data_IF_951844496289
#
_entry.id   IF_951844496289
#
_cell.length_a   1.000
_cell.length_b   1.000
_cell.length_c   1.000
_cell.angle_alpha   90.00
_cell.angle_beta   90.00
_cell.angle_gamma   90.00
#
_symmetry.space_group_name_H-M   'P 1'
#
loop_
_entity.id
_entity.type
_entity.pdbx_description
1 polymer ?
#
# COMPACT_ATOMS: atom_id res chain seq x y z
N UNK A 1 -15.94 15.25 3.36
CA UNK A 1 -16.65 14.42 3.43
C UNK A 1 -17.65 14.14 4.71
N UNK A 2 -18.91 13.24 4.30
CA UNK A 2 -19.58 12.73 5.62
C UNK A 2 -19.30 11.64 6.41
N UNK A 3 -19.79 11.91 7.57
CA UNK A 3 -19.37 10.12 7.90
C UNK A 3 -19.83 8.68 7.68
N UNK A 4 -21.06 8.49 6.37
CA UNK A 4 -21.52 7.77 6.06
C UNK A 4 -20.79 7.25 4.94
N UNK A 5 -20.42 8.55 4.22
CA UNK A 5 -19.49 8.34 3.04
C UNK A 5 -18.27 7.83 3.29
N UNK A 6 -17.61 8.22 4.17
CA UNK A 6 -16.67 7.41 4.55
C UNK A 6 -16.31 6.21 5.58
N UNK A 7 -17.35 5.79 6.03
CA UNK A 7 -17.68 4.46 6.63
C UNK A 7 -17.78 3.60 5.10
N UNK A 8 -18.89 3.96 3.86
CA UNK A 8 -19.23 3.27 2.52
C UNK A 8 -17.88 2.78 2.24
N UNK A 9 -16.69 3.85 1.79
CA UNK A 9 -15.10 3.56 1.68
C UNK A 9 -14.67 2.83 2.21
N UNK A 10 -14.54 2.84 3.85
CA UNK A 10 -14.04 1.03 4.23
C UNK A 10 -14.65 0.16 4.43
N UNK A 11 -15.49 0.47 4.02
CA UNK A 11 -16.94 -0.96 3.97
C UNK A 11 -16.42 -1.56 3.02
N UNK A 12 -16.19 -1.15 1.69
CA UNK A 12 -15.77 -1.43 0.47
C UNK A 12 -14.39 -1.88 0.36
N UNK A 13 -13.65 -1.14 0.60
CA UNK A 13 -11.98 -1.86 1.08
C UNK A 13 -12.23 -2.69 1.53
N UNK A 14 -12.31 -2.95 2.71
CA UNK A 14 -12.33 -4.16 3.56
C UNK A 14 -12.88 -5.13 3.01
N UNK A 15 -14.59 -4.92 2.46
CA UNK A 15 -14.60 -6.26 1.55
C UNK A 15 -13.51 -6.73 0.64
N UNK A 16 -13.16 -5.50 -0.55
CA UNK A 16 -12.54 -6.26 -1.25
C UNK A 16 -11.22 -6.97 -1.26
N UNK A 17 -10.52 -6.73 -0.34
CA UNK A 17 -9.31 -6.91 0.11
C UNK A 17 -9.64 -8.25 1.36
N UNK A 18 -10.09 -8.03 1.74
CA UNK A 18 -10.56 -9.39 2.45
C UNK A 18 -10.88 -10.51 1.74
N UNK A 19 -11.61 -10.67 0.58
CA UNK A 19 -11.53 -11.22 -0.36
C UNK A 19 -10.66 -11.85 -0.98
N UNK A 20 -9.66 -10.70 -1.48
CA UNK A 20 -8.64 -11.22 -2.02
C UNK A 20 -7.78 -12.09 -1.11
N UNK A 21 -7.57 -11.63 0.40
CA UNK A 21 -7.25 -12.79 1.16
C UNK A 21 -7.56 -14.06 1.18
N UNK A 22 -8.64 -13.63 1.47
CA UNK A 22 -9.28 -15.34 1.34
C UNK A 22 -8.99 -15.99 0.39
N UNK A 23 -8.74 -15.39 -1.20
CA UNK A 23 -8.83 -16.78 -2.18
C UNK A 23 -7.22 -17.09 -2.66
N UNK A 24 -6.03 -15.96 -1.28
CA UNK A 24 -4.57 -16.68 -1.96
C UNK A 24 -4.62 -17.36 -0.90
N UNK A 25 -5.62 -17.67 0.03
CA UNK A 25 -5.31 -19.04 0.66
C UNK A 25 -5.71 -20.15 0.43
N UNK A 26 -7.04 -20.03 -0.40
CA UNK A 26 -6.77 -21.19 -1.43
C UNK A 26 -5.91 -21.77 -2.23
N UNK A 27 -5.75 -23.13 -2.08
CA UNK A 27 -4.79 -23.26 -3.67
C UNK A 27 -5.44 -23.31 -4.21
N UNK A 28 -5.18 -23.01 -5.57
CA UNK A 28 -5.84 -23.19 -7.01
C UNK A 28 -6.11 -25.00 -7.38
N UNK A 29 -7.17 -25.11 -7.02
CA UNK A 29 -8.39 -26.47 -7.26
C UNK A 29 -8.22 -25.93 -8.65
N UNK A 30 -7.79 -27.00 -9.97
CA UNK A 30 -8.26 -26.54 -10.97
C UNK A 30 -9.25 -25.92 -11.52
N UNK A 31 -9.25 -24.92 -12.49
CA UNK A 31 -10.08 -24.31 -13.62
C UNK A 31 -11.36 -24.67 -13.62
N UNK A 32 -12.59 -24.00 -12.73
CA UNK A 32 -13.76 -24.35 -13.37
C UNK A 32 -14.36 -23.00 -13.65
N UNK A 33 -14.24 -23.28 -15.28
CA UNK A 33 -14.11 -22.01 -16.03
C UNK A 33 -16.54 -22.58 -15.66
N UNK A 34 -17.11 -21.59 -15.32
CA UNK A 34 -18.38 -21.35 -15.47
C UNK A 34 -19.03 -20.27 -15.24
N UNK A 35 -19.62 -19.72 -16.08
CA UNK A 35 -20.46 -18.66 -16.24
C UNK A 35 -20.10 -17.04 -15.52
N UNK A 36 -20.25 -15.90 -16.26
CA UNK A 36 -20.83 -14.82 -16.01
C UNK A 36 -20.16 -14.18 -14.81
N UNK A 37 -19.01 -14.15 -14.53
CA UNK A 37 -18.75 -12.99 -13.25
C UNK A 37 -17.29 -11.92 -14.35
N UNK A 38 -17.64 -11.12 -13.44
CA UNK A 38 -16.58 -9.89 -14.42
C UNK A 38 -15.03 -10.21 -13.60
N UNK A 39 -13.94 -10.67 -14.52
CA UNK A 39 -12.83 -11.20 -14.26
C UNK A 39 -12.24 -9.99 -13.95
N UNK A 40 -11.92 -10.06 -12.18
CA UNK A 40 -11.00 -8.83 -11.79
C UNK A 40 -9.98 -8.86 -12.41
N UNK A 41 -9.75 -7.69 -13.13
CA UNK A 41 -8.41 -7.63 -13.96
C UNK A 41 -7.05 -7.82 -13.52
N UNK A 42 -7.10 -8.10 -11.79
CA UNK A 42 -5.76 -8.28 -11.00
C UNK A 42 -5.60 -9.96 -10.94
N UNK A 43 -6.94 -11.12 -11.54
CA UNK A 43 -6.32 -12.27 -12.17
C UNK A 43 -5.24 -12.68 -13.48
N UNK A 44 -5.58 -11.81 -14.08
CA UNK A 44 -4.69 -11.58 -15.83
C UNK A 44 -3.32 -11.47 -15.75
N UNK A 45 -2.78 -11.17 -14.17
CA UNK A 45 -1.36 -11.16 -14.12
C UNK A 45 -0.90 -11.93 -12.59
N UNK A 46 -0.26 -12.79 -13.42
CA UNK A 46 0.41 -13.57 -11.89
C UNK A 46 1.41 -12.72 -11.21
N UNK A 47 1.01 -12.46 -9.59
CA UNK A 47 0.98 -11.71 -8.42
C UNK A 47 2.82 -11.56 -8.86
N UNK A 48 3.55 -12.84 -9.05
CA UNK A 48 5.20 -12.11 -9.20
C UNK A 48 5.48 -11.43 -10.03
N UNK A 49 4.49 -11.61 -11.48
CA UNK A 49 5.12 -11.17 -12.82
C UNK A 49 4.89 -9.27 -12.56
N UNK A 50 3.56 -9.20 -11.32
CA UNK A 50 3.03 -8.03 -11.30
C UNK A 50 4.30 -6.98 -9.99
N UNK A 51 4.80 -7.85 -9.35
CA UNK A 51 5.71 -7.20 -8.44
C UNK A 51 7.12 -7.23 -9.40
N UNK A 52 7.23 -7.45 -9.91
CA UNK A 52 8.62 -7.03 -11.01
C UNK A 52 8.28 -6.17 -11.49
N UNK A 53 7.21 -5.80 -12.32
CA UNK A 53 6.59 -4.55 -12.73
C UNK A 53 6.99 -3.15 -12.19
N UNK A 54 6.69 -3.72 -10.75
CA UNK A 54 6.48 -2.42 -9.79
C UNK A 54 7.96 -2.30 -9.03
N UNK A 55 9.00 -2.93 -9.95
CA UNK A 55 10.29 -2.52 -9.23
C UNK A 55 11.10 -3.27 -8.27
N UNK A 56 10.65 -4.75 -8.03
CA UNK A 56 10.99 -5.61 -6.82
C UNK A 56 11.65 -6.86 -7.52
N UNK A 57 12.99 -6.83 -7.11
CA UNK A 57 13.84 -8.17 -8.11
C UNK A 57 13.49 -9.34 -7.91
N UNK A 58 13.80 -10.45 -8.36
CA UNK A 58 13.57 -11.64 -8.56
C UNK A 58 13.98 -12.01 -7.37
N UNK A 59 15.18 -11.60 -6.64
CA UNK A 59 15.63 -11.91 -5.41
C UNK A 59 15.34 -11.50 -4.55
N UNK A 60 14.50 -10.59 -4.25
CA UNK A 60 13.75 -9.85 -3.38
C UNK A 60 12.38 -10.94 -3.36
N UNK A 61 11.94 -10.49 -3.98
CA UNK A 61 10.33 -11.60 -4.38
C UNK A 61 10.35 -13.21 -3.57
N UNK A 62 11.87 -13.69 -4.36
CA UNK A 62 12.02 -15.02 -3.67
C UNK A 62 12.15 -14.94 -2.31
N UNK A 63 12.80 -13.78 -1.38
CA UNK A 63 13.18 -13.65 -0.62
C UNK A 63 12.36 -13.87 0.71
N UNK A 64 10.99 -13.75 0.24
CA UNK A 64 9.75 -13.83 1.49
C UNK A 64 8.64 -14.69 1.08
N UNK A 65 7.74 -14.92 1.71
CA UNK A 65 7.12 -16.14 1.70
C UNK A 65 6.03 -15.96 0.67
N UNK A 66 6.03 -17.03 -0.07
CA UNK A 66 4.97 -16.67 -1.25
C UNK A 66 3.71 -16.57 -1.51
N UNK A 67 2.92 -17.00 0.05
CA UNK A 67 1.94 -16.20 0.36
C UNK A 67 1.52 -14.88 0.67
N UNK A 68 3.07 -14.09 0.56
CA UNK A 68 3.24 -13.07 1.02
C UNK A 68 2.79 -12.11 -0.25
N UNK A 69 3.07 -12.59 -1.79
CA UNK A 69 3.20 -12.30 -2.71
C UNK A 69 2.00 -11.79 -3.71
N UNK A 70 1.13 -10.99 -3.21
CA UNK A 70 0.06 -10.77 -3.95
C UNK A 70 -0.05 -9.97 -4.63
N UNK A 71 0.74 -9.38 -5.50
CA UNK A 71 1.00 -8.55 -6.29
C UNK A 71 0.35 -6.91 -6.19
N UNK A 72 -0.37 -6.83 -5.48
CA UNK A 72 -1.15 -5.60 -5.10
C UNK A 72 -0.11 -4.52 -4.87
N UNK A 73 -0.20 -3.21 -4.94
CA UNK A 73 0.51 -2.10 -4.86
C UNK A 73 0.72 -1.22 -6.49
N UNK A 74 1.70 -0.38 -6.67
CA UNK A 74 1.74 0.43 -7.75
C UNK A 74 3.21 1.12 -7.59
N UNK A 75 3.69 0.48 -6.50
CA UNK A 75 5.47 0.65 -6.77
C UNK A 75 6.32 0.00 -5.68
N UNK A 76 7.54 0.38 -5.96
CA UNK A 76 8.23 -0.20 -4.75
C UNK A 76 9.01 1.04 -3.58
N UNK A 77 8.41 0.71 -2.81
CA UNK A 77 8.66 2.11 -1.60
C UNK A 77 10.32 1.37 -0.75
N UNK A 78 10.69 0.48 -0.93
CA UNK A 78 11.96 -0.31 -0.52
C UNK A 78 13.57 0.41 -1.08
N UNK A 79 13.00 0.63 -2.37
CA UNK A 79 13.74 1.18 -3.25
C UNK A 79 14.29 2.61 -2.94
N UNK A 80 13.24 3.68 -2.37
CA UNK A 80 13.49 4.95 -1.93
C UNK A 80 14.08 4.88 -0.64
N UNK A 81 13.63 4.34 0.50
CA UNK A 81 13.55 4.51 1.98
C UNK A 81 14.62 4.29 2.64
N UNK A 82 16.35 3.55 2.21
CA UNK A 82 17.73 3.76 2.35
C UNK A 82 17.61 3.55 4.14
N UNK A 83 16.88 2.28 3.87
CA UNK A 83 16.23 1.10 5.09
C UNK A 83 17.80 0.52 6.00
N UNK A 84 18.35 0.97 7.36
CA UNK A 84 19.22 1.00 7.83
C UNK A 84 19.10 -0.43 8.62
N UNK A 85 20.14 -1.10 9.28
CA UNK A 85 20.15 -1.88 10.62
C UNK A 85 19.77 -1.76 11.79
N UNK A 86 19.09 -2.21 12.33
CA UNK A 86 18.34 -1.53 13.79
C UNK A 86 17.38 -0.35 13.92
N UNK A 87 17.00 0.11 12.25
CA UNK A 87 15.78 1.28 12.78
C UNK A 87 14.42 0.24 12.89
N UNK A 88 13.58 1.32 13.83
CA UNK A 88 11.98 0.39 13.80
C UNK A 88 11.32 1.01 12.46
N UNK A 89 10.44 0.05 11.56
CA UNK A 89 10.08 0.37 10.24
C UNK A 89 8.56 0.16 10.52
N UNK A 90 7.76 1.41 9.81
CA UNK A 90 6.11 1.24 9.81
C UNK A 90 6.10 0.72 8.77
N UNK A 91 4.89 -0.04 8.77
CA UNK A 91 4.06 -0.17 7.16
C UNK A 91 2.84 -0.46 7.44
N UNK A 92 2.58 0.62 6.29
CA UNK A 92 1.19 1.03 6.60
C UNK A 92 0.61 0.42 5.37
N UNK A 93 -0.70 -0.34 5.67
CA UNK A 93 -1.61 -1.24 4.95
C UNK A 93 -0.81 -2.45 4.31
N UNK A 94 0.07 -3.09 5.32
CA UNK A 94 0.83 -4.05 4.94
C UNK A 94 0.57 -5.23 4.49
N UNK A 95 -0.77 -5.29 4.02
CA UNK A 95 -1.59 -6.59 3.41
C UNK A 95 -1.19 -8.09 4.13
N UNK A 96 -0.97 -8.63 3.47
CA UNK A 96 -0.29 -10.30 3.84
C UNK A 96 1.36 -10.53 3.89
N UNK A 97 1.78 -9.17 4.31
CA UNK A 97 3.13 -8.65 4.46
C UNK A 97 4.61 -8.92 3.57
N UNK A 98 4.08 -8.15 2.13
CA UNK A 98 5.12 -8.63 1.54
C UNK A 98 6.10 -7.26 2.01
N UNK A 99 6.00 -5.95 2.07
CA UNK A 99 6.76 -5.15 2.22
C UNK A 99 7.77 -5.51 3.64
N UNK A 100 6.82 -5.41 4.38
CA UNK A 100 7.30 -5.77 5.74
C UNK A 100 8.24 -6.95 5.85
N UNK A 101 8.14 -8.13 5.12
CA UNK A 101 9.32 -8.76 5.48
C UNK A 101 10.77 -8.57 4.58
N UNK A 102 10.34 -7.89 3.57
CA UNK A 102 11.55 -7.07 3.12
C UNK A 102 12.45 -5.99 3.74
N UNK A 103 11.26 -5.22 4.46
CA UNK A 103 11.97 -4.39 5.48
C UNK A 103 12.66 -4.69 6.72
N UNK A 104 12.22 -6.20 7.37
CA UNK A 104 12.78 -7.16 8.63
C UNK A 104 13.92 -7.61 7.82
N UNK A 105 14.42 -8.11 6.44
CA UNK A 105 15.29 -8.58 6.26
C UNK A 105 16.44 -7.54 6.47
N UNK A 106 16.01 -5.86 5.76
CA UNK A 106 17.06 -4.87 5.53
C UNK A 106 17.20 -4.76 6.89
N UNK A 107 16.87 -4.30 7.75
CA UNK A 107 17.09 -3.90 9.31
C UNK A 107 17.71 -4.69 10.42
N UNK A 108 17.47 -6.04 10.11
CA UNK A 108 18.25 -7.37 10.44
C UNK A 108 17.53 -7.34 11.98
N UNK A 109 18.25 -8.37 12.67
CA UNK A 109 17.72 -8.76 13.76
C UNK A 109 17.92 -7.92 15.40
N UNK A 110 18.33 -6.45 15.01
CA UNK A 110 18.54 -5.40 15.91
C UNK A 110 17.27 -4.74 16.04
N UNK A 111 16.96 -4.30 14.29
CA UNK A 111 15.49 -3.69 13.81
C UNK A 111 13.97 -4.59 14.29
N UNK A 112 13.77 -3.79 14.01
CA UNK A 112 11.71 -4.07 13.77
C UNK A 112 10.65 -3.45 13.34
N UNK A 113 10.45 -4.40 12.91
CA UNK A 113 9.22 -3.87 11.82
C UNK A 113 7.68 -4.20 12.19
N UNK A 114 7.00 -2.79 12.39
CA UNK A 114 5.55 -2.95 12.35
C UNK A 114 4.71 -3.18 11.19
N UNK A 115 3.73 -3.70 10.88
CA UNK A 115 2.55 -3.89 9.68
C UNK A 115 1.35 -3.41 10.12
N UNK A 116 1.26 -2.49 10.16
CA UNK A 116 -0.58 -2.41 10.32
C UNK A 116 -1.13 -2.40 8.85
N UNK A 117 -2.69 -3.07 9.03
CA UNK A 117 -3.68 -3.41 8.17
C UNK A 117 -5.47 -3.00 8.23
N UNK A 118 -6.25 -2.55 8.28
CA UNK A 118 -6.94 -2.78 8.43
C UNK A 118 -8.28 -4.20 8.34
N UNK A 119 -7.60 -4.89 7.56
CA UNK A 119 -8.82 -6.20 6.87
C UNK A 119 -8.24 -7.19 7.53
N UNK A 120 -9.19 -7.97 8.71
CA UNK A 120 -8.58 -8.58 9.37
C UNK A 120 -7.82 -10.30 8.64
N UNK A 121 -8.50 -10.33 7.86
CA UNK A 121 -8.01 -11.53 6.87
C UNK A 121 -6.81 -11.06 6.01
N UNK A 122 -6.27 -10.14 6.12
CA UNK A 122 -4.83 -9.22 5.62
C UNK A 122 -4.03 -9.70 6.99
N UNK A 123 -4.24 -9.07 7.92
CA UNK A 123 -3.52 -9.68 9.01
C UNK A 123 -3.18 -10.54 9.58
N UNK A 124 -4.10 -11.91 9.48
CA UNK A 124 -4.52 -13.42 9.80
C UNK A 124 -3.27 -14.23 8.61
N UNK A 125 -3.40 -13.26 7.41
CA UNK A 125 -2.47 -13.91 6.37
C UNK A 125 -0.98 -13.63 6.43
N UNK A 126 -0.74 -12.01 6.84
CA UNK A 126 0.65 -11.69 7.26
C UNK A 126 1.35 -12.44 8.16
N UNK A 127 0.50 -12.76 9.97
CA UNK A 127 1.09 -13.42 10.64
C UNK A 127 1.18 -15.05 10.49
N UNK A 128 0.60 -15.55 9.35
CA UNK A 128 0.97 -16.77 9.22
C UNK A 128 2.06 -16.93 7.91
N UNK A 129 2.40 -15.82 7.46
CA UNK A 129 3.45 -15.67 6.74
C UNK A 129 4.38 -15.72 7.01
N UNK A 130 4.68 -14.63 8.75
CA UNK A 130 5.83 -14.41 9.44
C UNK A 130 6.33 -16.36 10.30
N UNK A 131 5.46 -16.13 10.32
CA UNK A 131 5.33 -17.86 11.03
C UNK A 131 6.09 -18.98 10.05
N UNK A 132 5.77 -19.02 8.90
CA UNK A 132 6.34 -19.69 7.87
C UNK A 132 7.38 -19.25 7.43
N UNK A 133 8.14 -18.34 7.69
CA UNK A 133 9.47 -17.76 6.91
C UNK A 133 10.22 -17.03 8.32
N UNK A 134 9.85 -17.50 9.50
CA UNK A 134 10.26 -17.40 10.96
C UNK A 134 11.07 -15.58 10.88
N UNK A 135 10.22 -15.14 10.52
CA UNK A 135 9.81 -13.61 11.02
C UNK A 135 10.34 -13.47 12.30
N UNK A 136 11.21 -12.98 13.04
CA UNK A 136 10.43 -13.16 14.13
C UNK A 136 10.74 -11.30 15.08
N UNK A 137 11.21 -10.49 13.83
CA UNK A 137 11.35 -9.18 14.04
C UNK A 137 10.34 -8.02 13.63
N UNK A 138 9.08 -8.90 13.38
CA UNK A 138 7.93 -8.56 12.50
C UNK A 138 7.20 -8.87 13.35
N UNK A 139 6.01 -7.58 13.42
CA UNK A 139 4.39 -7.43 14.25
C UNK A 139 3.66 -6.98 13.55
N UNK A 140 2.06 -7.93 13.59
CA UNK A 140 1.04 -7.57 12.54
C UNK A 140 0.03 -6.62 13.52
N UNK A 141 -0.55 -5.47 13.57
CA UNK A 141 -1.78 -4.86 13.83
C UNK A 141 -3.17 -4.46 13.48
N UNK A 142 -3.80 -5.03 13.54
CA UNK A 142 -5.07 -4.67 13.24
C UNK A 142 -5.21 -3.16 13.76
N UNK A 143 -6.13 -2.38 12.60
CA UNK A 143 -6.23 -1.17 12.93
C UNK A 143 -6.31 0.01 11.34
N UNK A 144 -6.80 1.42 11.60
CA UNK A 144 -6.89 1.97 10.64
C UNK A 144 -5.72 3.41 10.25
N UNK A 145 -5.25 3.06 9.47
CA UNK A 145 -3.98 4.40 9.40
C UNK A 145 -4.20 5.88 9.30
N UNK A 146 -5.89 6.09 9.27
CA UNK A 146 -5.70 7.14 10.24
C UNK A 146 -5.91 7.59 11.69
N UNK A 147 -5.71 6.57 12.45
CA UNK A 147 -5.87 5.87 14.00
C UNK A 147 -4.87 4.90 14.16
N UNK A 148 -3.36 5.27 14.30
CA UNK A 148 -2.88 4.10 14.07
C UNK A 148 -2.26 3.53 15.74
N UNK A 149 -2.38 2.39 15.99
CA UNK A 149 -2.25 1.90 16.87
C UNK A 149 -0.22 1.57 17.26
N UNK A 150 0.19 2.71 17.42
CA UNK A 150 1.41 3.05 17.61
C UNK A 150 2.15 3.86 17.94
N UNK A 151 2.88 4.31 19.00
CA UNK A 151 3.17 5.21 20.07
C UNK A 151 3.92 6.01 19.20
N UNK A 152 4.05 7.58 20.10
CA UNK A 152 4.46 8.63 19.44
C UNK A 152 5.67 8.28 19.73
N UNK A 153 6.73 9.10 18.15
CA UNK A 153 7.89 9.42 18.47
C UNK A 153 8.55 8.03 18.45
N UNK A 154 7.83 6.63 17.85
CA UNK A 154 8.66 5.82 17.82
C UNK A 154 8.76 4.77 16.79
N UNK A 155 8.67 5.61 15.44
CA UNK A 155 8.97 4.63 14.40
C UNK A 155 10.76 5.59 13.57
N UNK A 156 11.55 5.42 13.11
CA UNK A 156 12.22 5.62 12.37
C UNK A 156 11.61 5.77 10.88
N UNK A 157 11.11 5.28 10.00
CA UNK A 157 10.68 4.53 8.54
C UNK A 157 9.17 4.59 8.60
N UNK A 158 8.74 4.89 7.64
CA UNK A 158 7.41 4.82 7.40
C UNK A 158 7.41 3.89 5.76
N UNK A 159 6.79 3.18 5.86
CA UNK A 159 6.37 2.47 4.29
C UNK A 159 4.91 2.51 3.88
N UNK A 160 5.28 2.65 2.67
CA UNK A 160 3.44 2.37 2.45
C UNK A 160 3.35 2.43 0.93
N UNK A 161 2.65 1.04 0.48
CA UNK A 161 2.62 0.96 -1.10
C UNK A 161 1.02 0.81 -1.75
N UNK A 162 0.90 2.02 -2.31
CA UNK A 162 -0.89 2.48 -2.66
C UNK A 162 -1.80 2.18 -1.60
N UNK A 163 -2.08 2.53 -0.82
CA UNK A 163 -3.01 2.57 0.10
C UNK A 163 -3.66 3.71 0.85
N UNK A 164 -2.68 4.56 1.00
CA UNK A 164 -3.10 5.84 1.63
C UNK A 164 -3.97 6.85 0.32
N UNK A 165 -4.27 6.61 -1.07
CA UNK A 165 -5.72 6.35 -1.44
C UNK A 165 -6.68 6.39 -1.25
N UNK A 166 -6.61 5.15 -0.45
CA UNK A 166 -7.91 3.93 0.04
C UNK A 166 -8.70 4.59 1.03
N UNK A 167 -8.11 5.61 2.12
CA UNK A 167 -8.30 6.33 2.74
C UNK A 167 -8.70 7.44 2.60
N UNK A 168 -10.39 7.79 4.01
CA UNK A 168 -10.96 8.54 3.09
C UNK A 168 -10.91 10.09 3.60
N UNK A 169 -9.64 9.90 4.89
CA UNK A 169 -9.17 11.56 5.54
C UNK A 169 -7.53 10.80 5.16
N UNK A 170 -7.26 11.60 4.69
CA UNK A 170 -5.74 11.50 4.22
C UNK A 170 -5.05 12.48 5.14
N UNK A 171 -5.64 13.72 5.37
CA UNK A 171 -4.97 14.82 5.98
C UNK A 171 -4.61 14.12 7.20
N UNK A 172 -5.71 12.93 7.97
CA UNK A 172 -5.23 12.27 9.43
C UNK A 172 -4.60 11.34 8.92
N UNK A 173 -3.76 10.57 7.63
CA UNK A 173 -2.82 9.77 7.85
C UNK A 173 -1.87 10.51 7.84
N UNK A 174 -1.52 11.46 7.16
CA UNK A 174 -0.47 11.94 7.54
C UNK A 174 -0.25 12.74 8.47
N UNK A 175 -0.86 12.86 9.34
CA UNK A 175 -1.09 13.70 10.47
C UNK A 175 -0.60 12.36 12.11
N UNK A 176 -1.62 11.52 11.54
CA UNK A 176 -0.90 10.08 12.33
C UNK A 176 0.57 9.61 12.25
N UNK A 177 1.01 9.94 11.12
CA UNK A 177 2.63 9.29 10.22
C UNK A 177 3.20 10.26 10.93
N UNK A 178 3.04 11.61 10.92
CA UNK A 178 4.07 12.62 11.63
C UNK A 178 4.05 12.56 13.05
N UNK A 179 3.14 12.13 13.62
CA UNK A 179 3.14 12.07 15.09
C UNK A 179 3.83 10.45 15.69
N UNK A 180 3.69 9.39 14.90
CA UNK A 180 4.34 8.09 15.46
C UNK A 180 6.21 8.34 14.57
N UNK A 181 6.15 9.38 13.64
CA UNK A 181 7.89 9.04 13.41
C UNK A 181 8.68 10.11 14.41
N UNK A 182 9.74 9.43 14.64
CA UNK A 182 10.84 10.35 15.42
C UNK A 182 11.22 11.49 14.48
N UNK A 183 11.88 12.30 15.31
CA UNK A 183 12.39 13.57 14.89
C UNK A 183 13.71 13.28 13.67
N UNK A 184 13.69 13.29 12.79
CA UNK A 184 13.90 13.18 11.37
C UNK A 184 13.88 11.42 11.04
N UNK A 185 13.04 11.12 11.47
CA UNK A 185 12.68 10.03 10.56
C UNK A 185 11.55 10.46 9.37
N UNK A 186 11.75 9.79 8.82
CA UNK A 186 10.85 9.92 7.19
C UNK A 186 9.97 9.16 6.72
N UNK A 187 9.29 9.82 5.67
CA UNK A 187 8.47 8.73 4.52
C UNK A 187 9.26 8.10 3.61
N UNK A 188 8.62 7.43 3.21
CA UNK A 188 8.88 6.28 1.58
C UNK A 188 8.23 5.51 1.14
N UNK A 189 6.97 6.36 0.59
CA UNK A 189 5.70 5.84 0.02
C UNK A 189 5.89 5.56 -1.24
N UNK A 190 5.00 4.81 -2.02
CA UNK A 190 4.86 4.51 -3.41
C UNK A 190 3.09 4.76 -3.74
N UNK A 191 3.00 5.60 -4.72
CA UNK A 191 1.33 5.78 -4.22
C UNK A 191 0.66 6.28 -5.50
N UNK A 192 -0.59 6.40 -5.68
CA UNK A 192 -1.24 7.06 -6.90
C UNK A 192 -0.99 8.66 -6.74
N UNK A 193 -0.61 9.53 -8.10
CA UNK A 193 -1.35 10.99 -7.80
C UNK A 193 -2.20 11.09 -9.25
N UNK A 194 -2.87 12.37 -9.40
CA UNK A 194 -3.82 12.74 -10.01
C UNK A 194 -2.59 13.36 -11.01
N UNK A 195 -2.64 13.21 -12.72
CA UNK A 195 -1.91 13.48 -13.18
C UNK A 195 -2.78 15.02 -13.82
N UNK A 196 -4.25 15.16 -13.95
CA UNK A 196 -5.29 15.93 -14.14
C UNK A 196 -5.81 15.71 -13.45
N UNK A 197 -6.80 16.45 -13.01
CA UNK A 197 -8.18 17.10 -12.28
C UNK A 197 -9.15 15.76 -12.29
N UNK A 198 -9.40 14.53 -11.64
CA UNK A 198 -10.47 13.85 -12.51
C UNK A 198 -12.22 13.99 -11.86
N UNK A 199 -12.33 13.15 -13.29
CA UNK A 199 -13.83 13.37 -13.81
C UNK A 199 -14.41 13.06 -12.52
N UNK A 200 -15.85 13.69 -12.79
CA UNK A 200 -16.64 13.45 -10.87
C UNK A 200 -16.85 11.81 -11.21
N UNK A 201 -17.66 11.55 -12.46
CA UNK A 201 -17.71 9.58 -12.89
C UNK A 201 -16.56 8.80 -12.19
N UNK A 202 -15.09 9.55 -12.29
CA UNK A 202 -13.76 8.36 -11.86
C UNK A 202 -13.59 8.83 -10.18
N UNK A 203 -13.98 10.36 -10.11
CA UNK A 203 -14.08 10.40 -8.23
C UNK A 203 -14.89 9.69 -7.64
N UNK A 204 -15.98 9.55 -8.24
CA UNK A 204 -17.16 8.68 -7.13
C UNK A 204 -17.47 7.84 -7.27
N UNK A 205 -17.07 6.98 -8.13
CA UNK A 205 -16.59 5.49 -8.43
C UNK A 205 -16.05 4.69 -7.36
N UNK A 206 -16.50 4.01 -6.77
CA UNK A 206 -16.02 2.97 -5.81
C UNK A 206 -15.52 1.52 -5.85
N UNK A 207 -15.70 1.68 -7.35
CA UNK A 207 -14.36 0.20 -7.60
C UNK A 207 -13.46 0.92 -7.98
N UNK A 208 -13.01 1.82 -8.47
CA UNK A 208 -11.78 2.65 -8.72
C UNK A 208 -11.52 3.31 -7.93
N UNK A 209 -12.19 3.69 -6.38
CA UNK A 209 -11.52 4.12 -5.19
C UNK A 209 -10.74 2.80 -4.73
N UNK A 210 -11.26 1.80 -4.61
CA UNK A 210 -10.61 0.39 -4.19
C UNK A 210 -9.19 -0.07 -5.01
N UNK A 211 -9.44 0.58 -6.04
CA UNK A 211 -8.16 0.18 -6.90
C UNK A 211 -7.30 1.26 -6.68
N UNK A 212 -7.09 2.35 -6.22
CA UNK A 212 -6.74 3.39 -5.58
C UNK A 212 -6.35 4.60 -6.92
N UNK A 213 -7.55 4.90 -7.39
CA UNK A 213 -7.57 5.53 -8.54
C UNK A 213 -8.46 6.59 -7.96
N UNK A 214 -9.97 6.61 -7.73
CA UNK A 214 -10.60 7.90 -7.13
C UNK A 214 -9.90 8.41 -6.17
N UNK A 215 -9.53 7.97 -4.90
CA UNK A 215 -8.74 8.62 -3.84
C UNK A 215 -7.40 9.39 -4.46
N UNK A 216 -6.50 9.08 -5.75
CA UNK A 216 -5.61 10.15 -5.97
C UNK A 216 -5.54 11.14 -6.03
N UNK A 217 -5.06 12.24 -5.49
CA UNK A 217 -4.54 13.64 -5.02
C UNK A 217 -3.73 14.39 -6.11
N UNK A 218 -3.93 15.37 -6.56
CA UNK A 218 -3.13 16.29 -7.01
C UNK A 218 -2.12 15.97 -6.88
N UNK A 219 -0.89 16.49 -7.41
CA UNK A 219 0.43 16.89 -6.75
C UNK A 219 0.78 18.10 -5.21
N UNK A 220 0.16 19.20 -6.01
CA UNK A 220 0.08 20.12 -5.07
C UNK A 220 -0.85 20.20 -4.11
N UNK A 221 -1.93 19.60 -3.95
CA UNK A 221 -2.50 19.31 -2.45
C UNK A 221 -1.82 18.61 -1.92
N UNK A 222 -1.28 16.92 -2.70
CA UNK A 222 -0.67 16.57 -1.68
C UNK A 222 0.52 16.70 -0.87
N UNK A 223 1.23 17.97 -2.22
CA UNK A 223 2.17 18.87 -0.66
C UNK A 223 1.59 19.12 -0.03
N UNK A 224 0.55 20.24 -0.28
CA UNK A 224 0.02 20.65 0.47
C UNK A 224 -0.35 19.96 1.66
N UNK A 225 -0.82 19.14 1.85
CA UNK A 225 -0.88 18.21 3.14
C UNK A 225 -0.14 17.79 4.19
N UNK A 226 0.69 17.15 3.39
CA UNK A 226 2.06 16.75 4.34
C UNK A 226 3.18 18.12 4.81
N UNK A 227 3.01 19.63 4.00
CA UNK A 227 3.48 20.51 4.76
C UNK A 227 2.70 21.03 5.75
N UNK A 228 0.93 20.86 5.91
CA UNK A 228 0.20 21.36 7.00
C UNK A 228 0.46 20.01 8.04
N UNK A 229 0.62 18.63 7.73
CA UNK A 229 0.82 18.17 8.72
C UNK A 229 2.50 17.77 9.77
N UNK A 230 3.40 19.01 8.71
CA UNK A 230 4.61 19.65 9.54
C UNK A 230 5.93 18.44 8.93
N UNK A 231 6.15 17.94 7.74
CA UNK A 231 6.91 17.71 7.00
C UNK A 231 7.58 18.44 6.02
N UNK A 232 8.97 18.03 5.87
CA UNK A 232 10.31 18.95 5.79
C UNK A 232 10.93 17.85 4.46
N UNK A 233 11.76 18.77 3.49
CA UNK A 233 12.27 18.15 2.36
C UNK A 233 10.95 17.15 1.60
N UNK A 234 10.15 17.68 1.43
CA UNK A 234 8.73 16.82 0.53
C UNK A 234 9.58 16.74 -1.39
N UNK A 235 9.32 15.53 -1.74
CA UNK A 235 9.80 15.36 -2.91
C UNK A 235 8.67 14.28 -3.28
N UNK A 236 8.01 14.54 -4.13
CA UNK A 236 7.20 13.96 -4.86
C UNK A 236 7.53 13.76 -6.76
N UNK A 237 7.59 12.23 -6.90
CA UNK A 237 8.53 12.10 -8.01
C UNK A 237 7.22 11.10 -8.86
N UNK A 238 6.44 11.70 -9.76
CA UNK A 238 5.57 11.22 -10.81
C UNK A 238 6.60 9.86 -11.88
N UNK A 239 6.55 8.60 -11.64
CA UNK A 239 6.92 7.78 -12.32
C UNK A 239 6.40 7.39 -13.78
N UNK A 240 6.52 8.22 -14.90
CA UNK A 240 5.68 7.62 -16.36
C UNK A 240 5.89 6.43 -17.09
N UNK A 241 6.93 5.29 -16.78
CA UNK A 241 6.80 4.06 -16.79
C UNK A 241 5.98 3.44 -16.20
N UNK A 242 5.04 3.65 -15.16
CA UNK A 242 3.90 3.13 -14.67
C UNK A 242 2.63 2.99 -15.28
N UNK A 243 2.58 3.77 -16.33
CA UNK A 243 1.53 3.79 -17.02
C UNK A 243 0.98 2.69 -17.90
N UNK A 244 2.58 2.06 -18.37
CA UNK A 244 2.43 0.25 -18.88
C UNK A 244 1.81 -0.40 -18.10
N UNK A 245 1.92 -0.52 -16.62
CA UNK A 245 0.87 -1.58 -15.77
C UNK A 245 -0.07 -0.87 -15.46
N UNK A 246 -0.50 0.34 -15.35
CA UNK A 246 -1.99 0.81 -14.98
C UNK A 246 -2.89 0.36 -16.18
N UNK A 247 -2.62 0.79 -17.00
CA UNK A 247 -3.18 0.46 -18.22
C UNK A 247 -4.25 -1.12 -17.99
N UNK A 248 -3.55 -2.12 -17.38
CA UNK A 248 -4.22 -3.42 -17.61
C UNK A 248 -5.29 -3.54 -15.61
N UNK A 249 -4.72 -2.41 -15.01
CA UNK A 249 -5.77 -2.81 -13.81
C UNK A 249 -7.32 -2.32 -14.41
N UNK A 250 -7.96 -1.70 -15.12
CA UNK A 250 -9.43 -1.43 -15.56
C UNK A 250 -9.11 -1.54 -16.86
N UNK A 251 -9.51 -2.67 -17.30
CA UNK A 251 -9.84 -2.88 -19.33
C UNK A 251 -11.10 -2.01 -19.58
N UNK A 252 -10.70 -0.89 -20.89
CA UNK A 252 -11.77 -0.09 -21.27
C UNK A 252 -12.01 1.24 -20.12
N UNK A 253 -11.50 1.20 -19.40
CA UNK A 253 -10.95 2.71 -18.86
C UNK A 253 -10.05 2.77 -19.03
N UNK A 254 -9.51 4.40 -19.55
CA UNK A 254 -8.30 4.43 -19.77
C UNK A 254 -7.80 5.41 -18.27
N UNK A 255 -7.74 4.85 -17.11
CA UNK A 255 -7.26 5.67 -16.04
C UNK A 255 -5.85 6.00 -16.31
N UNK A 256 -5.18 5.45 -17.18
CA UNK A 256 -3.50 5.91 -17.19
C UNK A 256 -3.12 7.27 -17.56
N UNK A 257 -4.57 7.71 -18.50
CA UNK A 257 -4.56 9.35 -18.40
C UNK A 257 -4.90 10.34 -17.42
N UNK A 258 -5.44 9.65 -16.09
CA UNK A 258 -5.80 10.27 -15.23
C UNK A 258 -4.57 10.30 -14.44
N UNK A 259 -4.73 8.89 -13.81
CA UNK A 259 -3.43 8.79 -12.71
C UNK A 259 -1.94 7.93 -13.22
N UNK A 260 -0.73 8.32 -12.37
CA UNK A 260 0.46 7.78 -12.32
C UNK A 260 0.97 7.59 -10.99
N UNK A 261 1.77 6.66 -10.95
CA UNK A 261 2.41 5.94 -9.82
C UNK A 261 3.33 7.17 -9.41
N UNK A 262 3.32 7.85 -8.23
CA UNK A 262 4.79 8.61 -7.43
C UNK A 262 5.20 7.67 -6.30
N UNK A 263 6.76 8.41 -6.15
CA UNK A 263 7.33 7.95 -5.04
C UNK A 263 7.38 8.99 -4.44
N UNK A 264 7.13 9.34 -3.21
CA UNK A 264 6.98 10.30 -1.29
C UNK A 264 7.59 10.38 -0.69
N UNK A 265 8.58 11.32 -0.21
CA UNK A 265 9.67 11.21 0.37
C UNK A 265 9.38 12.54 1.00
N UNK A 266 9.57 12.41 2.67
CA UNK A 266 9.34 13.32 3.33
C UNK A 266 10.30 13.23 4.49
N UNK A 267 9.93 14.15 5.54
CA UNK A 267 11.06 14.09 6.82
C UNK A 267 10.57 14.56 7.97
N UNK A 268 10.21 14.24 9.24
CA UNK A 268 9.84 14.61 10.25
C UNK A 268 10.81 15.59 10.86
#
# INVERSE_FOLDING_TARGET
MDKNQEKTIRDSVRERYGDIARHSQEKPSAAVSCCGGVIDPFELIKPRNQSVLMGYSEEEIASVPEGAVLGLGCGNPQAIADLRPGETVLDLGSGAGFDSFLAARRVGEQGQVIGVDMTPEMIDAARANALQGDFRNVEFRLGEIEDLPVDDDSIDVILSNCVINLAPDKSAVYREAYRVLKKGGRLAISDMVASVELPPEIREDLTLHSACVSGALEVDELQGILEEAGFQQIRIKPKDESRQFITKWTPGIPIEDFVISASIEAIK
#
